data_IF_335020036807
#
_entry.id   IF_335020036807
#
_cell.length_a   1.000
_cell.length_b   1.000
_cell.length_c   1.000
_cell.angle_alpha   90.00
_cell.angle_beta   90.00
_cell.angle_gamma   90.00
#
_symmetry.space_group_name_H-M   'P 1'
#
loop_
_entity.id
_entity.type
_entity.pdbx_description
1 polymer ?
#
# COMPACT_ATOMS: atom_id res chain seq x y z
N UNK A 1 -2.19 13.14 -9.57
CA UNK A 1 -2.92 13.78 -9.62
C UNK A 1 -2.72 14.94 -9.43
N UNK A 2 -3.75 15.50 -9.98
CA UNK A 2 -3.29 17.07 -9.68
C UNK A 2 -3.54 18.88 -8.37
N UNK A 3 -3.09 17.57 -7.34
CA UNK A 3 -3.16 18.41 -5.97
C UNK A 3 -1.70 17.94 -5.11
N UNK A 4 -0.89 17.91 -6.01
CA UNK A 4 0.42 17.71 -5.62
C UNK A 4 1.03 18.08 -3.90
N UNK A 5 0.12 19.27 -3.42
CA UNK A 5 0.96 20.17 -2.24
C UNK A 5 -0.26 20.11 -1.16
N UNK A 6 -1.21 18.82 -1.05
CA UNK A 6 -2.00 18.89 0.08
C UNK A 6 -2.34 17.49 0.46
N UNK A 7 -1.58 16.84 0.95
CA UNK A 7 -1.43 15.76 1.38
C UNK A 7 -3.15 15.25 2.19
N UNK A 8 -3.50 15.57 2.73
CA UNK A 8 -5.15 15.58 3.48
C UNK A 8 -6.16 15.71 1.92
N UNK A 9 -5.91 16.14 1.00
CA UNK A 9 -6.75 15.70 -0.70
C UNK A 9 -6.05 14.73 -1.35
N UNK A 10 -5.14 14.20 -0.84
CA UNK A 10 -4.31 13.00 -1.47
C UNK A 10 -5.05 11.93 -1.01
N UNK A 11 -4.73 11.97 0.10
CA UNK A 11 -5.31 10.81 0.74
C UNK A 11 -7.12 10.89 1.12
N UNK A 12 -7.41 12.05 1.21
CA UNK A 12 -9.50 12.08 0.80
C UNK A 12 -9.55 11.67 -0.45
N UNK A 13 -8.87 12.10 -1.63
CA UNK A 13 -8.92 11.53 -2.94
C UNK A 13 -8.94 9.82 -2.98
N UNK A 14 -8.04 9.20 -2.44
CA UNK A 14 -7.88 7.69 -2.34
C UNK A 14 -9.12 6.67 -1.80
N UNK A 15 -9.08 7.50 -0.44
CA UNK A 15 -10.32 6.90 -0.04
C UNK A 15 -11.56 7.23 -0.18
N UNK A 16 -11.73 7.91 -1.00
CA UNK A 16 -13.41 8.12 -1.22
C UNK A 16 -13.73 6.96 -2.70
N UNK A 17 -12.01 6.21 -3.24
CA UNK A 17 -13.01 5.41 -4.31
C UNK A 17 -13.28 3.89 -3.57
N UNK A 18 -13.39 2.98 -2.76
CA UNK A 18 -13.95 2.37 -2.45
C UNK A 18 -16.00 2.67 -2.02
N UNK A 19 -15.89 4.19 -1.56
CA UNK A 19 -17.24 4.41 -1.62
C UNK A 19 -18.13 4.55 -2.90
N UNK A 20 -17.43 4.97 -3.56
CA UNK A 20 -17.87 5.16 -4.90
C UNK A 20 -18.14 3.45 -5.95
N UNK A 21 -17.42 2.73 -5.49
CA UNK A 21 -17.48 1.48 -5.99
C UNK A 21 -18.99 0.73 -4.83
N UNK A 22 -19.08 1.20 -3.95
CA UNK A 22 -20.35 0.55 -3.22
C UNK A 22 -21.72 1.44 -3.37
N UNK A 23 -21.32 2.39 -3.83
CA UNK A 23 -22.51 3.40 -4.55
C UNK A 23 -23.14 2.52 -5.52
N UNK A 24 -22.23 1.89 -6.67
CA UNK A 24 -22.58 2.03 -7.73
C UNK A 24 -23.03 0.35 -7.98
N UNK A 25 -22.38 0.05 -6.95
CA UNK A 25 -22.84 -2.01 -6.63
C UNK A 25 -23.95 -2.52 -6.43
N UNK A 26 -24.89 -1.95 -6.67
CA UNK A 26 -26.41 -2.69 -6.98
C UNK A 26 -26.61 -2.27 -8.90
N UNK A 27 -25.82 -1.77 -9.22
CA UNK A 27 -25.19 -1.58 -11.16
C UNK A 27 -25.14 -2.72 -11.51
N UNK A 28 -24.36 -3.65 -10.72
CA UNK A 28 -23.51 -4.73 -11.10
C UNK A 28 -22.18 -4.65 -11.23
N UNK A 29 -21.47 -5.08 -11.36
CA UNK A 29 -19.45 -5.88 -11.56
C UNK A 29 -19.36 -5.11 -12.45
N UNK A 30 -20.05 -4.68 -13.80
CA UNK A 30 -19.10 -3.71 -15.03
C UNK A 30 -19.39 -2.33 -14.95
N UNK A 31 -20.69 -2.14 -13.75
CA UNK A 31 -20.63 -0.60 -12.82
C UNK A 31 -19.29 -0.50 -12.01
N UNK A 32 -18.97 -1.12 -11.13
CA UNK A 32 -17.51 -0.77 -10.45
C UNK A 32 -16.59 -1.22 -11.07
N UNK A 33 -16.39 -2.05 -12.35
CA UNK A 33 -15.49 -1.51 -12.80
C UNK A 33 -14.52 -0.77 -13.63
N UNK A 34 -15.85 -0.09 -14.33
CA UNK A 34 -15.68 1.55 -15.10
C UNK A 34 -14.96 2.30 -14.01
N UNK A 35 -15.41 2.29 -12.73
CA UNK A 35 -14.40 3.50 -11.85
C UNK A 35 -13.30 2.62 -11.79
N UNK A 36 -13.47 1.53 -11.33
CA UNK A 36 -12.34 0.67 -11.00
C UNK A 36 -10.70 0.97 -12.30
N UNK A 37 -10.91 0.75 -13.42
CA UNK A 37 -9.94 1.25 -14.58
C UNK A 37 -9.67 2.48 -15.28
N UNK A 38 -10.13 3.31 -14.38
CA UNK A 38 -10.04 4.78 -14.57
C UNK A 38 -9.07 5.44 -13.55
N UNK A 39 -9.84 4.72 -12.23
CA UNK A 39 -9.04 5.48 -10.95
C UNK A 39 -7.93 4.31 -10.66
N UNK A 40 -7.45 3.31 -10.88
CA UNK A 40 -6.71 2.21 -10.24
C UNK A 40 -5.02 2.68 -10.86
N UNK A 41 -5.11 2.88 -12.30
CA UNK A 41 -3.91 3.16 -13.16
C UNK A 41 -3.31 4.60 -12.56
N UNK A 42 -4.33 5.46 -11.64
CA UNK A 42 -3.22 6.54 -11.24
C UNK A 42 -3.13 6.77 -10.07
N UNK A 43 -3.49 5.86 -9.37
CA UNK A 43 -3.54 5.74 -8.08
C UNK A 43 -2.04 5.10 -8.27
N UNK A 44 -1.88 3.79 -9.06
CA UNK A 44 -0.61 2.82 -9.01
C UNK A 44 0.46 3.97 -9.31
N UNK A 45 0.29 5.29 -10.75
CA UNK A 45 1.14 5.84 -10.83
C UNK A 45 1.77 7.08 -9.66
N UNK A 46 0.51 7.62 -8.59
CA UNK A 46 1.01 8.66 -7.72
C UNK A 46 2.01 7.59 -6.51
N UNK A 47 1.74 6.45 -6.19
CA UNK A 47 2.13 5.88 -5.81
C UNK A 47 3.75 5.95 -5.92
N UNK A 48 3.99 5.47 -6.95
CA UNK A 48 5.59 5.52 -7.73
C UNK A 48 6.18 6.60 -7.36
N UNK A 49 5.49 7.68 -6.66
CA UNK A 49 6.47 8.82 -6.22
C UNK A 49 5.96 9.63 -5.61
N UNK A 50 5.41 9.25 -4.72
CA UNK A 50 4.65 9.72 -3.43
C UNK A 50 5.78 9.35 -1.95
N UNK A 51 5.95 10.41 -1.53
CA UNK A 51 6.78 10.71 -0.44
C UNK A 51 6.66 10.81 0.60
N UNK A 52 5.45 10.69 0.80
CA UNK A 52 4.64 11.43 1.95
C UNK A 52 4.45 9.80 2.91
N UNK A 53 4.14 9.67 3.88
CA UNK A 53 4.27 7.78 4.32
C UNK A 53 2.76 7.87 4.87
N UNK A 54 2.08 9.09 5.54
CA UNK A 54 0.85 9.10 5.77
C UNK A 54 -0.01 8.70 4.40
N UNK A 55 0.24 9.38 3.54
CA UNK A 55 -0.60 9.01 1.89
C UNK A 55 -0.52 7.99 1.08
N UNK A 56 0.67 7.61 1.21
CA UNK A 56 1.30 5.95 0.65
C UNK A 56 0.05 5.14 1.59
N UNK A 57 -0.01 5.14 3.07
CA UNK A 57 -0.55 4.47 3.85
C UNK A 57 -2.21 4.43 2.86
N UNK A 58 -2.75 5.84 3.09
CA UNK A 58 -4.07 5.90 2.76
C UNK A 58 -4.06 5.07 1.28
N UNK A 59 -3.68 5.40 0.52
CA UNK A 59 -3.47 4.94 -1.32
C UNK A 59 -3.58 3.28 -1.11
N UNK A 60 -2.44 2.39 -0.27
CA UNK A 60 -2.78 1.24 0.47
C UNK A 60 -4.14 0.57 0.98
N UNK A 61 -4.64 1.09 1.93
CA UNK A 61 -5.71 0.73 2.11
C UNK A 61 -6.76 1.03 1.09
N UNK A 62 -6.88 1.95 0.61
CA UNK A 62 -7.86 2.41 -0.57
C UNK A 62 -7.86 1.00 -1.63
N UNK A 63 -6.65 0.67 -1.99
CA UNK A 63 -6.45 -0.50 -2.76
C UNK A 63 -7.17 -1.66 -1.82
N UNK A 64 -7.25 -1.44 -0.79
CA UNK A 64 -7.27 -2.99 0.22
C UNK A 64 -9.12 -3.22 -0.01
N UNK A 65 -9.35 -1.80 0.42
CA UNK A 65 -11.06 -1.86 0.07
C UNK A 65 -11.71 -1.94 -0.89
N UNK A 66 -10.56 -1.70 -1.89
CA UNK A 66 -11.41 -1.80 -3.19
C UNK A 66 -11.63 -3.31 -3.73
N UNK A 67 -10.50 -3.98 -3.33
CA UNK A 67 -10.29 -5.29 -3.78
C UNK A 67 -11.75 -6.29 -3.07
N UNK A 68 -12.01 -5.68 -1.81
CA UNK A 68 -13.22 -6.16 -1.59
C UNK A 68 -14.52 -5.98 -2.15
N UNK A 69 -14.77 -4.84 -2.31
CA UNK A 69 -15.51 -4.16 -2.44
C UNK A 69 -15.87 -4.63 -4.57
N UNK A 70 -14.99 -5.11 -5.11
CA UNK A 70 -14.88 -5.61 -6.06
C UNK A 70 -14.96 -7.07 -6.48
N UNK A 71 -14.57 -7.76 -5.46
CA UNK A 71 -14.31 -9.23 -5.42
C UNK A 71 -13.81 -9.82 -6.68
N UNK A 72 -13.80 -11.59 -6.40
CA UNK A 72 -13.23 -11.83 -7.73
C UNK A 72 -13.31 -11.73 -8.99
N UNK A 73 -14.83 -11.48 -8.70
CA UNK A 73 -15.39 -11.29 -10.60
C UNK A 73 -15.29 -9.68 -10.84
N UNK A 74 -14.43 -9.16 -9.72
CA UNK A 74 -14.38 -7.73 -10.83
C UNK A 74 -12.90 -7.19 -11.07
N UNK A 75 -12.01 -8.20 -10.84
CA UNK A 75 -10.79 -8.09 -11.03
C UNK A 75 -10.14 -9.17 -11.54
N UNK A 76 -9.65 -8.70 -13.07
CA UNK A 76 -8.41 -9.56 -13.93
C UNK A 76 -7.57 -9.65 -13.46
N UNK A 77 -7.07 -10.83 -14.18
CA UNK A 77 -5.47 -11.00 -13.91
C UNK A 77 -4.25 -10.06 -14.20
N UNK A 78 -4.45 -9.32 -14.61
CA UNK A 78 -3.00 -8.08 -14.89
C UNK A 78 -3.59 -7.16 -13.22
N UNK A 79 -4.94 -7.04 -12.98
CA UNK A 79 -5.46 -6.15 -11.91
C UNK A 79 -4.47 -6.97 -11.05
N UNK A 80 -4.82 -8.35 -10.34
CA UNK A 80 -4.45 -8.62 -9.56
C UNK A 80 -2.58 -9.13 -9.61
N UNK A 81 -2.01 -9.38 -10.75
CA UNK A 81 -0.64 -8.93 -10.75
C UNK A 81 -0.15 -7.58 -10.81
N UNK A 82 -0.63 -6.39 -11.08
CA UNK A 82 -0.47 -5.00 -10.66
C UNK A 82 -0.60 -5.09 -9.21
N UNK A 83 -1.20 -5.23 -8.29
CA UNK A 83 -1.50 -4.95 -6.93
C UNK A 83 -0.19 -6.11 -6.36
N UNK A 84 -0.17 -7.03 -6.41
CA UNK A 84 0.84 -7.69 -6.42
C UNK A 84 2.16 -6.94 -6.60
N UNK A 85 2.69 -6.44 -7.87
CA UNK A 85 3.62 -5.55 -7.75
C UNK A 85 3.58 -4.22 -7.06
N UNK A 86 2.48 -3.83 -6.38
CA UNK A 86 2.76 -2.84 -5.99
C UNK A 86 3.03 -3.21 -4.27
N UNK A 87 2.45 -4.07 -3.95
CA UNK A 87 2.72 -5.35 -2.14
C UNK A 87 4.33 -4.81 -2.78
N UNK A 88 5.11 -5.73 -3.53
CA UNK A 88 6.32 -6.09 -3.99
C UNK A 88 7.19 -4.66 -3.61
N UNK A 89 6.67 -3.45 -4.63
CA UNK A 89 7.38 -2.21 -4.35
C UNK A 89 7.50 -1.58 -3.17
N UNK A 90 6.63 -1.29 -2.72
CA UNK A 90 6.16 -1.15 -1.16
C UNK A 90 6.86 -1.65 0.48
N UNK A 91 6.90 -3.09 -0.25
CA UNK A 91 8.43 -3.82 0.83
C UNK A 91 9.47 -3.74 0.70
N UNK A 92 9.93 -3.24 -0.59
CA UNK A 92 11.03 -3.09 -1.05
C UNK A 92 11.62 -1.34 -0.71
N UNK A 93 10.65 -0.52 -0.69
CA UNK A 93 10.84 1.27 -0.88
C UNK A 93 11.02 0.82 0.98
N UNK A 94 9.80 0.06 2.17
CA UNK A 94 10.14 -0.03 3.07
C UNK A 94 11.68 -0.24 3.60
N UNK A 95 12.02 -1.31 3.06
CA UNK A 95 13.17 -1.94 3.74
C UNK A 95 14.32 -0.72 2.93
N UNK A 96 14.40 0.16 1.98
CA UNK A 96 15.17 1.13 1.61
C UNK A 96 15.45 2.33 2.74
N UNK A 97 14.28 2.62 2.95
CA UNK A 97 13.90 3.25 4.13
C UNK A 97 14.64 3.14 5.79
N UNK A 98 14.30 1.75 5.94
CA UNK A 98 15.30 1.15 7.13
C UNK A 98 16.46 1.08 6.83
N UNK A 99 17.21 0.79 6.15
CA UNK A 99 18.44 1.12 5.37
C UNK A 99 19.17 2.07 5.91
N UNK A 100 18.21 3.16 5.37
CA UNK A 100 18.56 4.77 5.63
C UNK A 100 18.41 5.20 6.63
N UNK A 101 17.62 4.68 7.24
CA UNK A 101 17.28 5.23 8.95
C UNK A 101 18.46 4.61 9.54
N UNK A 102 18.71 3.19 9.85
CA UNK A 102 19.76 2.76 10.10
C UNK A 102 21.68 3.60 9.75
N UNK A 103 21.27 3.84 8.64
CA UNK A 103 22.93 4.38 8.45
C UNK A 103 22.73 6.17 9.11
N UNK A 104 21.71 7.10 9.52
CA UNK A 104 21.38 7.99 10.27
C UNK A 104 21.67 7.89 11.55
N UNK A 105 21.48 7.12 12.17
CA UNK A 105 21.48 6.34 13.35
C UNK A 105 23.18 5.69 13.66
N UNK A 106 23.90 5.72 12.56
CA UNK A 106 25.13 5.30 12.71
C UNK A 106 26.25 6.51 12.72
N UNK A 107 25.63 8.10 12.62
CA UNK A 107 26.41 9.00 11.81
C UNK A 107 26.75 9.88 13.18
N UNK A 108 28.16 10.03 13.24
CA UNK A 108 29.00 9.62 14.78
C UNK A 108 28.72 11.80 15.44
N UNK A 109 28.04 12.28 13.96
CA UNK A 109 28.08 13.97 14.65
C UNK A 109 26.88 14.32 14.70
N UNK A 110 26.01 13.79 14.78
CA UNK A 110 24.61 13.86 15.31
C UNK A 110 24.09 14.00 16.59
N UNK A 111 22.94 14.53 16.86
CA UNK A 111 22.16 14.97 18.01
C UNK A 111 21.82 13.38 18.29
N UNK A 112 22.38 12.69 19.43
CA UNK A 112 21.65 11.08 19.61
C UNK A 112 20.44 11.24 20.17
N UNK A 113 20.02 12.33 20.36
CA UNK A 113 18.43 11.99 21.40
C UNK A 113 17.19 12.49 20.03
N UNK A 114 18.03 13.37 19.54
CA UNK A 114 16.63 14.47 18.33
C UNK A 114 16.63 12.98 17.09
N UNK A 115 18.21 12.23 16.72
CA UNK A 115 17.92 11.35 16.41
C UNK A 115 16.91 9.93 16.59
N UNK A 116 17.36 10.01 17.54
CA UNK A 116 16.33 9.23 18.00
C UNK A 116 14.83 8.97 18.01
N UNK A 117 14.10 10.80 18.73
CA UNK A 117 13.37 10.90 18.27
C UNK A 117 12.59 10.40 17.06
N UNK A 118 13.04 11.15 15.94
CA UNK A 118 12.72 11.29 14.70
C UNK A 118 12.58 9.70 14.05
N UNK A 119 13.75 8.97 14.17
CA UNK A 119 14.09 7.67 13.80
C UNK A 119 12.26 6.85 14.63
N UNK A 120 12.21 7.38 15.74
CA UNK A 120 11.20 6.41 16.76
C UNK A 120 9.68 6.83 15.63
N UNK A 121 9.36 8.00 15.66
CA UNK A 121 8.45 8.80 15.02
C UNK A 121 8.04 8.05 13.19
N UNK A 122 9.12 7.97 12.81
CA UNK A 122 9.12 7.27 11.42
C UNK A 122 9.09 5.69 11.16
N UNK A 123 9.71 5.04 12.38
CA UNK A 123 9.27 3.77 12.23
C UNK A 123 7.81 3.62 12.81
N UNK A 124 7.72 4.03 13.97
CA UNK A 124 5.69 4.06 13.66
C UNK A 124 4.96 4.41 12.43
N UNK A 125 5.36 5.14 11.83
CA UNK A 125 4.68 5.36 10.63
C UNK A 125 4.65 4.56 9.57
N UNK A 126 5.93 4.01 9.59
CA UNK A 126 6.06 2.74 8.67
C UNK A 126 5.48 1.51 9.20
N UNK A 127 5.51 1.31 10.81
CA UNK A 127 4.47 -0.17 11.35
C UNK A 127 3.26 0.27 10.74
N UNK A 128 2.34 1.55 10.46
CA UNK A 128 1.67 1.64 9.84
C UNK A 128 0.85 1.30 8.44
N UNK A 129 1.86 1.45 7.51
CA UNK A 129 2.28 1.25 5.82
C UNK A 129 2.36 -0.53 6.03
N UNK A 130 3.19 -0.92 6.77
CA UNK A 130 3.16 -2.72 7.23
C UNK A 130 1.92 -2.63 7.70
N UNK A 131 0.93 -2.39 8.03
CA UNK A 131 -0.37 -2.91 8.48
C UNK A 131 -1.07 -2.98 7.28
N UNK A 132 -1.29 -1.53 6.71
CA UNK A 132 -2.00 -1.51 5.50
C UNK A 132 -1.46 -2.66 4.58
N UNK A 133 -0.56 -2.67 4.46
CA UNK A 133 0.19 -4.26 3.70
C UNK A 133 -0.51 -5.19 3.72
N UNK A 134 -0.56 -5.78 5.06
CA UNK A 134 -1.07 -7.03 5.67
C UNK A 134 -2.61 -7.12 4.97
N UNK A 135 -2.87 -6.09 5.52
CA UNK A 135 -4.64 -5.83 5.23
C UNK A 135 -4.63 -5.93 3.64
N UNK A 136 -4.07 -5.81 2.73
CA UNK A 136 -4.33 -5.68 1.75
C UNK A 136 -3.83 -7.49 1.45
N UNK A 137 -2.87 -7.82 1.63
CA UNK A 137 -2.84 -9.74 1.39
C UNK A 137 -3.50 -9.73 1.66
N UNK A 138 -3.90 -9.71 3.36
CA UNK A 138 -5.61 -10.23 3.72
C UNK A 138 -6.49 -10.25 2.93
N UNK A 139 -6.78 -9.34 2.52
CA UNK A 139 -7.92 -9.25 1.13
C UNK A 139 -7.83 -9.77 0.13
N UNK A 140 -6.94 -10.27 -0.30
CA UNK A 140 -6.74 -10.41 -1.89
C UNK A 140 -6.32 -12.47 -1.15
N UNK A 141 -6.07 -12.76 -0.01
CA UNK A 141 -6.37 -14.28 0.06
C UNK A 141 -7.83 -14.18 0.63
N UNK A 142 -8.48 -13.47 1.29
CA UNK A 142 -9.76 -13.67 0.95
C UNK A 142 -10.49 -13.67 -0.08
N UNK A 143 -10.00 -12.79 -1.27
CA UNK A 143 -10.66 -12.46 -2.37
C UNK A 143 -10.64 -13.84 -3.17
N UNK A 144 -9.37 -14.16 -3.41
CA UNK A 144 -8.94 -15.37 -4.64
C UNK A 144 -8.43 -16.46 -3.60
N UNK A 145 -8.21 -16.65 -2.29
CA UNK A 145 -8.00 -17.90 -1.68
C UNK A 145 -6.59 -18.75 -2.16
N UNK A 146 -6.66 -19.66 -2.52
CA UNK A 146 -5.20 -20.62 -3.07
C UNK A 146 -4.74 -19.84 -4.72
N UNK A 147 -5.39 -19.43 -5.09
CA UNK A 147 -5.28 -18.83 -6.42
C UNK A 147 -4.12 -17.47 -6.48
N UNK A 148 -4.22 -17.10 -5.16
CA UNK A 148 -3.29 -15.92 -5.01
C UNK A 148 -1.73 -16.47 -4.47
N UNK A 149 -1.61 -17.78 -4.16
CA UNK A 149 0.21 -18.38 -3.89
C UNK A 149 0.90 -18.11 -4.56
N UNK A 150 0.51 -18.39 -5.85
CA UNK A 150 1.57 -18.32 -7.06
C UNK A 150 2.31 -16.70 -6.91
N UNK A 151 1.67 -16.04 -6.64
CA UNK A 151 1.81 -14.50 -6.77
C UNK A 151 2.34 -14.29 -5.77
N UNK A 152 2.13 -14.40 -4.73
CA UNK A 152 2.65 -13.81 -3.01
C UNK A 152 4.01 -14.72 -2.88
N UNK A 153 4.18 -16.32 -3.00
CA UNK A 153 5.16 -16.71 -3.23
C UNK A 153 6.44 -16.27 -3.31
N UNK A 154 6.53 -15.26 -4.34
CA UNK A 154 7.63 -14.89 -4.38
C UNK A 154 8.50 -13.78 -3.64
N UNK A 155 7.25 -12.93 -3.25
CA UNK A 155 7.76 -12.11 -1.71
C UNK A 155 7.91 -12.48 -0.60
N UNK A 156 7.60 -13.38 -0.16
CA UNK A 156 7.62 -14.14 1.27
C UNK A 156 9.16 -14.28 1.63
N UNK A 157 10.16 -13.88 0.81
CA UNK A 157 11.61 -13.43 1.21
C UNK A 157 11.75 -12.03 2.04
N UNK A 158 11.21 -10.93 1.77
CA UNK A 158 10.83 -9.62 1.82
C UNK A 158 10.28 -10.36 2.96
N UNK A 159 8.87 -10.62 3.39
CA UNK A 159 8.50 -11.26 4.99
C UNK A 159 9.22 -12.07 5.87
N UNK A 160 10.32 -12.65 5.38
CA UNK A 160 11.01 -13.32 6.56
C UNK A 160 11.43 -11.78 7.30
N UNK A 161 12.00 -11.28 6.41
CA UNK A 161 12.73 -9.93 6.97
C UNK A 161 12.40 -9.21 8.07
N UNK A 162 11.03 -9.16 7.73
CA UNK A 162 10.44 -8.66 8.77
C UNK A 162 10.01 -9.05 10.39
N UNK A 163 10.41 -10.16 9.98
CA UNK A 163 10.41 -11.45 11.27
C UNK A 163 11.40 -10.67 12.05
N UNK A 164 11.15 -10.15 13.51
CA UNK A 164 12.66 -10.45 14.23
C UNK A 164 12.87 -11.84 14.56
N UNK A 165 13.71 -12.42 14.05
CA UNK A 165 14.21 -13.71 14.90
C UNK A 165 15.52 -13.62 16.12
N UNK A 166 14.88 -12.51 17.02
CA UNK A 166 15.52 -12.42 18.82
C UNK A 166 14.98 -13.34 19.62
#
# INVERSE_FOLDING_TARGET
>A
MRFLFVDSVRSSAAETLPWLLKCVKSQGVEAMRRLWVEFFPVLCSSLESENEIEVIESFIDSIAECVMQLGAGGLTKEDVEKITMVISEQLKAHEDRRLEAEAEEAEEDADADEVKEKLTDEAELEGEVLARISDLIHNMFETFGDAFFDLVEPLLPSFVQLIDFH
#
